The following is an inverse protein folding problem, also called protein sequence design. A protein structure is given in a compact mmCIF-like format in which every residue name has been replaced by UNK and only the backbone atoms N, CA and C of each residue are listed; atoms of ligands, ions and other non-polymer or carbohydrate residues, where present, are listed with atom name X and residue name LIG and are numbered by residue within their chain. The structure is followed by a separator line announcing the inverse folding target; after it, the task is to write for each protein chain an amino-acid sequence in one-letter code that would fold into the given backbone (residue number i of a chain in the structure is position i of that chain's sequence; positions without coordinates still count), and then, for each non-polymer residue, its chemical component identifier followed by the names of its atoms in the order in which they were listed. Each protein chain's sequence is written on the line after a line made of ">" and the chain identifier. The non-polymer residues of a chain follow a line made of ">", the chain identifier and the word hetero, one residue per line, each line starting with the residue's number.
data_IF_586079907585
#
_entry.id   IF_586079907585
#
_cell.length_a   1.000
_cell.length_b   1.000
_cell.length_c   1.000
_cell.angle_alpha   90.00
_cell.angle_beta   90.00
_cell.angle_gamma   90.00
#
_symmetry.space_group_name_H-M   'P 1'
#
loop_
_entity.id
_entity.type
_entity.pdbx_description
1 polymer ?
#
# COMPACT_ATOMS: atom_id res chain seq x y z
N UNK A 1 31.12 8.89 -8.21
CA UNK A 1 31.38 7.82 -8.39
C UNK A 1 31.06 7.99 -9.80
N UNK A 2 29.69 8.16 -10.31
CA UNK A 2 29.43 8.77 -11.55
C UNK A 2 29.69 9.22 -12.79
N UNK A 3 30.26 11.15 -12.31
CA UNK A 3 31.40 11.28 -13.43
C UNK A 3 32.35 10.51 -13.75
N UNK A 4 32.96 9.85 -12.73
CA UNK A 4 34.67 8.80 -12.89
C UNK A 4 34.08 8.08 -14.01
N UNK A 5 32.90 7.21 -13.35
CA UNK A 5 32.59 6.40 -14.20
C UNK A 5 32.18 6.70 -15.88
N UNK A 6 31.41 8.02 -16.09
CA UNK A 6 31.26 8.40 -17.70
C UNK A 6 32.53 8.61 -17.95
N UNK A 7 33.66 9.50 -17.29
CA UNK A 7 34.78 10.12 -17.92
C UNK A 7 35.70 8.96 -18.43
N UNK A 8 35.50 7.62 -17.78
CA UNK A 8 36.32 6.39 -18.47
C UNK A 8 35.41 5.93 -19.62
N UNK A 9 33.78 5.95 -19.79
CA UNK A 9 33.15 5.94 -20.60
C UNK A 9 33.51 6.24 -21.98
N UNK A 10 33.61 7.79 -21.68
CA UNK A 10 34.09 8.71 -22.75
C UNK A 10 35.48 8.46 -23.43
N UNK A 11 36.63 8.10 -22.37
CA UNK A 11 37.83 7.95 -22.92
C UNK A 11 38.02 6.93 -23.71
N UNK A 12 37.10 5.45 -23.24
CA UNK A 12 37.42 4.51 -23.94
C UNK A 12 36.28 4.62 -25.20
N UNK A 13 35.52 5.08 -25.38
CA UNK A 13 34.56 5.27 -26.30
C UNK A 13 35.28 6.39 -27.76
N UNK A 14 35.84 7.33 -27.08
CA UNK A 14 36.87 7.97 -27.83
C UNK A 14 38.41 7.20 -28.49
N UNK A 15 39.25 7.10 -27.87
CA UNK A 15 39.98 5.93 -28.28
C UNK A 15 39.11 5.00 -29.33
N UNK A 16 38.07 4.31 -29.20
CA UNK A 16 37.57 3.39 -29.98
C UNK A 16 36.81 4.22 -31.47
N UNK A 17 36.43 5.35 -31.13
CA UNK A 17 36.37 6.10 -32.63
C UNK A 17 37.66 6.41 -32.97
N UNK A 18 38.93 6.73 -32.42
CA UNK A 18 40.09 7.27 -32.87
C UNK A 18 40.49 6.22 -33.95
N UNK A 19 40.45 4.56 -33.58
CA UNK A 19 41.12 3.52 -34.24
C UNK A 19 40.16 3.38 -34.85
N UNK A 20 39.05 3.29 -35.55
CA UNK A 20 38.00 3.01 -36.37
C UNK A 20 38.28 4.20 -37.69
N UNK A 21 39.23 5.61 -37.12
CA UNK A 21 39.51 6.50 -38.09
C UNK A 21 40.57 6.37 -38.68
N UNK A 22 42.25 5.21 -37.64
CA UNK A 22 43.49 4.71 -38.10
C UNK A 22 43.19 3.71 -39.23
N UNK A 23 41.96 2.91 -38.97
CA UNK A 23 41.56 1.71 -39.87
C UNK A 23 41.23 2.27 -41.02
N UNK A 24 40.46 3.44 -40.97
CA UNK A 24 39.75 3.61 -42.41
C UNK A 24 40.82 4.35 -43.01
N UNK A 25 41.24 5.42 -42.35
CA UNK A 25 42.85 5.32 -43.66
C UNK A 25 43.92 4.44 -43.83
N UNK A 26 44.30 3.41 -43.04
CA UNK A 26 44.66 2.23 -43.67
C UNK A 26 44.35 1.56 -44.48
N UNK A 27 43.14 1.60 -45.11
CA UNK A 27 42.58 0.52 -45.73
C UNK A 27 42.65 1.26 -47.56
N UNK A 28 42.72 2.27 -47.40
CA UNK A 28 42.81 3.61 -48.60
C UNK A 28 41.85 3.42 -49.67
N UNK A 29 40.66 3.11 -49.10
CA UNK A 29 39.63 3.12 -50.00
C UNK A 29 39.30 4.71 -51.28
N UNK A 30 38.87 3.98 -51.99
CA UNK A 30 38.73 4.88 -53.39
C UNK A 30 37.85 6.13 -53.28
N UNK A 31 36.49 5.46 -52.45
CA UNK A 31 35.24 6.63 -52.79
C UNK A 31 35.12 7.20 -51.28
N UNK A 32 36.52 8.01 -51.14
CA UNK A 32 36.88 9.00 -50.21
C UNK A 32 35.31 10.37 -49.03
N UNK A 33 34.25 10.02 -50.33
CA UNK A 33 33.44 11.21 -49.49
C UNK A 33 32.10 10.21 -49.13
N UNK A 34 32.02 9.25 -49.23
CA UNK A 34 31.18 8.03 -48.36
C UNK A 34 31.91 7.69 -47.22
N UNK A 35 32.96 7.53 -47.19
CA UNK A 35 33.97 7.52 -46.01
C UNK A 35 33.59 8.88 -44.97
N UNK A 36 33.42 9.82 -45.47
CA UNK A 36 33.58 11.16 -44.70
C UNK A 36 32.33 10.89 -44.08
N UNK A 37 31.46 10.72 -44.91
CA UNK A 37 29.91 10.81 -44.36
C UNK A 37 29.81 9.33 -43.10
N UNK A 38 30.22 8.46 -43.18
CA UNK A 38 30.14 7.18 -42.26
C UNK A 38 30.90 8.21 -40.81
N UNK A 39 32.50 8.75 -41.10
CA UNK A 39 33.14 9.17 -39.99
C UNK A 39 32.18 10.31 -39.12
N UNK A 40 31.14 11.14 -40.03
CA UNK A 40 30.85 12.43 -39.39
C UNK A 40 29.87 11.67 -38.53
N UNK A 41 28.81 10.45 -39.26
CA UNK A 41 28.08 9.73 -38.11
C UNK A 41 28.45 9.06 -37.32
N UNK A 42 29.78 8.74 -37.13
CA UNK A 42 30.37 8.03 -36.08
C UNK A 42 30.75 8.97 -34.94
N UNK A 43 31.34 10.05 -35.87
CA UNK A 43 31.46 11.03 -34.13
C UNK A 43 30.36 11.92 -33.81
N UNK A 44 29.27 11.91 -34.51
CA UNK A 44 28.09 12.71 -34.05
C UNK A 44 27.44 11.67 -33.40
N UNK A 45 27.76 10.36 -33.57
CA UNK A 45 26.48 9.27 -32.66
C UNK A 45 27.06 9.59 -31.64
N UNK A 46 25.69 9.94 -30.24
CA UNK A 46 25.58 9.85 -29.48
C UNK A 46 26.13 9.30 -28.08
N UNK A 47 26.71 9.89 -27.08
CA UNK A 47 27.42 9.55 -26.37
C UNK A 47 26.73 8.89 -25.10
N UNK A 48 27.26 7.49 -24.68
CA UNK A 48 26.85 6.44 -23.41
C UNK A 48 27.18 7.68 -22.46
N UNK A 49 26.24 8.24 -21.65
CA UNK A 49 26.26 8.74 -19.99
C UNK A 49 24.95 8.04 -19.13
N UNK A 50 25.70 7.51 -18.12
CA UNK A 50 24.59 7.40 -16.98
C UNK A 50 24.31 7.81 -16.65
N UNK A 51 23.06 7.88 -15.96
CA UNK A 51 22.58 9.30 -15.23
C UNK A 51 22.57 8.82 -13.96
N UNK A 52 22.19 9.57 -12.72
CA UNK A 52 22.00 9.20 -11.27
C UNK A 52 21.39 8.34 -11.12
N UNK A 53 20.06 8.01 -12.15
CA UNK A 53 18.97 6.81 -12.27
C UNK A 53 19.49 5.54 -12.51
N UNK A 54 20.49 5.08 -12.66
CA UNK A 54 20.97 4.14 -13.20
C UNK A 54 22.25 3.43 -11.70
N UNK A 55 22.54 4.13 -10.96
CA UNK A 55 23.07 4.42 -9.71
C UNK A 55 22.22 4.06 -8.06
N UNK A 56 20.66 4.36 -8.57
CA UNK A 56 19.76 4.10 -7.37
C UNK A 56 19.35 2.53 -7.43
N UNK A 57 19.39 2.09 -6.27
CA UNK A 57 18.64 0.58 -6.16
C UNK A 57 17.50 1.10 -6.36
N UNK A 58 16.46 0.09 -7.42
CA UNK A 58 15.24 0.72 -7.84
C UNK A 58 14.91 0.55 -6.58
N UNK A 59 13.71 1.01 -5.76
CA UNK A 59 12.89 0.89 -4.68
C UNK A 59 11.40 0.44 -5.30
N UNK A 60 11.64 -1.14 -5.33
CA UNK A 60 10.17 -1.67 -5.60
C UNK A 60 9.04 -0.95 -4.33
N UNK A 61 7.92 -0.44 -5.44
CA UNK A 61 6.98 -0.06 -4.79
C UNK A 61 5.95 -1.57 -4.08
N UNK A 62 6.08 -1.31 -2.85
CA UNK A 62 5.75 -2.37 -1.99
C UNK A 62 3.92 -1.40 -1.95
N UNK A 63 3.34 -2.85 -3.25
CA UNK A 63 2.01 -3.06 -3.05
C UNK A 63 1.64 -3.20 -1.70
N UNK A 64 0.79 -2.32 -1.19
CA UNK A 64 0.05 -2.99 0.38
C UNK A 64 -0.68 -3.92 0.23
N UNK A 65 -0.88 -5.00 0.42
CA UNK A 65 -1.99 -6.09 0.02
C UNK A 65 -3.37 -5.53 1.65
N UNK A 66 -4.30 -5.47 1.63
CA UNK A 66 -4.99 -5.32 2.79
C UNK A 66 -5.22 -5.83 3.53
N UNK A 67 -4.99 -5.62 4.91
CA UNK A 67 -4.90 -6.68 6.12
C UNK A 67 -5.36 -8.12 6.16
N UNK A 68 -6.74 -8.44 5.96
CA UNK A 68 -8.07 -9.05 5.59
C UNK A 68 -6.81 -10.42 4.68
N UNK A 69 -6.83 -9.95 3.34
CA UNK A 69 -5.59 -10.93 2.83
C UNK A 69 -4.50 -11.28 2.79
N UNK A 70 -4.28 -10.59 4.08
CA UNK A 70 -2.93 -11.19 4.65
C UNK A 70 -2.50 -11.98 5.36
N UNK A 71 -1.46 -12.99 4.54
CA UNK A 71 -0.99 -14.34 5.52
C UNK A 71 -1.09 -14.24 7.18
N UNK A 72 -1.85 -15.62 7.49
CA UNK A 72 -1.65 -15.00 9.27
C UNK A 72 -0.61 -15.69 10.20
N UNK A 73 0.38 -16.31 9.30
CA UNK A 73 1.83 -16.38 9.87
C UNK A 73 2.50 -15.06 10.45
N UNK A 74 3.37 -16.04 11.78
CA UNK A 74 4.15 -14.71 11.79
C UNK A 74 5.66 -15.45 11.15
N UNK A 75 6.79 -13.97 10.82
CA UNK A 75 7.92 -14.35 10.48
C UNK A 75 9.32 -14.04 11.80
N UNK A 76 10.42 -14.61 11.69
CA UNK A 76 11.17 -15.02 12.32
C UNK A 76 11.14 -13.63 13.22
N UNK A 77 10.86 -12.67 12.93
CA UNK A 77 10.63 -11.09 13.44
C UNK A 77 9.76 -11.65 14.48
N UNK A 78 8.47 -12.18 14.72
CA UNK A 78 7.15 -12.10 15.29
C UNK A 78 6.02 -11.40 14.67
N UNK A 79 6.81 -10.60 13.44
CA UNK A 79 5.78 -9.82 12.74
C UNK A 79 4.86 -10.81 11.78
N UNK A 80 3.59 -10.05 11.39
CA UNK A 80 2.54 -10.81 10.33
C UNK A 80 3.26 -10.63 9.36
N UNK A 81 3.07 -12.09 8.28
CA UNK A 81 3.44 -12.14 7.20
C UNK A 81 2.72 -11.12 6.26
N UNK A 82 3.65 -10.57 5.77
CA UNK A 82 2.87 -9.71 4.58
C UNK A 82 2.45 -10.20 3.11
N UNK A 83 2.98 -11.20 3.01
CA UNK A 83 2.52 -12.05 1.48
C UNK A 83 0.91 -12.20 1.89
N UNK A 84 0.11 -12.51 0.32
CA UNK A 84 -1.05 -12.52 0.47
C UNK A 84 -0.97 -14.55 0.39
N UNK A 85 -2.38 -14.24 0.91
CA UNK A 85 -2.97 -15.21 1.74
C UNK A 85 -3.68 -16.89 0.29
N UNK A 86 -3.40 -17.75 0.33
CA UNK A 86 -3.77 -18.47 -0.89
C UNK A 86 -5.11 -18.30 -0.93
N UNK A 87 -5.75 -18.72 -2.33
CA UNK A 87 -7.49 -18.96 -1.78
C UNK A 87 -7.60 -20.36 -1.27
N UNK A 88 -8.78 -20.51 0.21
CA UNK A 88 -8.93 -21.17 0.46
C UNK A 88 -7.77 -21.49 1.93
N UNK A 89 -6.82 -20.75 1.81
CA UNK A 89 -6.07 -20.95 2.92
C UNK A 89 -5.81 -19.74 3.72
N UNK A 90 -5.42 -19.49 5.16
CA UNK A 90 -5.10 -18.70 6.04
C UNK A 90 -4.03 -18.25 5.60
N UNK A 91 -2.77 -18.86 5.49
CA UNK A 91 -1.72 -18.76 4.66
C UNK A 91 -1.20 -18.48 3.36
N UNK A 92 -0.48 -18.12 3.16
CA UNK A 92 0.96 -17.48 2.22
C UNK A 92 1.33 -19.16 1.40
N UNK A 93 1.93 -19.19 0.28
CA UNK A 93 2.81 -20.69 -0.55
C UNK A 93 3.67 -21.30 0.45
N UNK A 94 4.34 -20.16 1.22
CA UNK A 94 5.15 -20.29 1.79
C UNK A 94 5.03 -21.10 3.43
N UNK A 95 4.11 -20.48 4.03
CA UNK A 95 3.55 -21.04 5.32
C UNK A 95 2.42 -21.74 5.09
N UNK A 96 1.98 -22.60 3.52
CA UNK A 96 0.95 -23.10 3.71
C UNK A 96 1.89 -24.38 3.97
N UNK A 97 2.63 -24.60 4.11
CA UNK A 97 3.99 -26.05 4.16
C UNK A 97 4.34 -26.32 5.64
N UNK A 98 4.04 -25.35 6.71
CA UNK A 98 4.20 -25.27 7.83
C UNK A 98 4.53 -24.09 8.99
N UNK A 99 4.23 -24.21 9.59
CA UNK A 99 3.92 -22.50 10.53
C UNK A 99 5.16 -22.49 11.63
N UNK A 100 6.41 -22.19 11.02
CA UNK A 100 7.58 -22.62 12.50
C UNK A 100 7.20 -21.71 13.22
N UNK A 101 7.36 -20.38 13.24
CA UNK A 101 6.79 -18.92 14.35
C UNK A 101 5.39 -18.96 14.71
N UNK A 102 4.77 -19.79 14.50
CA UNK A 102 3.11 -19.68 15.08
C UNK A 102 2.19 -18.19 14.17
N UNK A 103 1.04 -18.70 14.60
CA UNK A 103 0.17 -17.63 13.70
C UNK A 103 -0.31 -16.52 14.87
N UNK A 104 -0.36 -15.38 13.80
CA UNK A 104 -0.78 -14.48 14.52
C UNK A 104 -2.30 -14.88 15.22
N UNK A 105 -2.73 -14.46 16.62
CA UNK A 105 -3.77 -15.35 17.34
C UNK A 105 -4.85 -13.89 16.52
N UNK A 106 -5.69 -14.20 15.76
CA UNK A 106 -6.90 -13.11 15.07
C UNK A 106 -7.62 -13.14 17.07
N UNK A 107 -7.29 -12.46 17.89
CA UNK A 107 -8.49 -12.50 18.68
C UNK A 107 -9.14 -11.42 18.33
N UNK A 108 -10.55 -12.15 18.08
CA UNK A 108 -11.61 -11.91 17.60
C UNK A 108 -12.43 -10.55 18.02
N UNK A 109 -11.42 -9.83 18.67
CA UNK A 109 -11.74 -8.23 19.64
C UNK A 109 -11.30 -7.11 18.52
N UNK A 110 -11.06 -7.35 17.26
CA UNK A 110 -11.50 -5.99 16.60
C UNK A 110 -12.97 -5.37 17.12
N UNK A 111 -13.40 -4.66 17.78
CA UNK A 111 -14.80 -4.37 17.79
C UNK A 111 -15.35 -3.65 16.90
N UNK A 112 -16.22 -4.10 15.66
CA UNK A 112 -16.70 -4.08 14.46
C UNK A 112 -17.26 -2.70 15.19
N UNK A 113 -16.79 -1.81 14.60
CA UNK A 113 -17.63 -0.82 14.26
C UNK A 113 -19.55 -0.42 13.93
N UNK A 114 -20.22 -1.38 14.26
CA UNK A 114 -21.90 -1.21 14.00
C UNK A 114 -22.08 -0.23 13.51
N UNK A 115 -22.56 0.66 12.48
CA UNK A 115 -23.36 1.79 12.29
C UNK A 115 -24.86 1.14 12.60
N UNK A 116 -25.28 1.85 13.78
CA UNK A 116 -26.51 1.83 14.09
C UNK A 116 -27.53 3.13 13.94
N UNK A 117 -28.51 2.79 13.63
CA UNK A 117 -29.25 3.72 13.59
C UNK A 117 -30.26 4.40 14.55
N UNK A 118 -30.74 5.60 15.42
CA UNK A 118 -31.20 6.00 16.47
C UNK A 118 -32.33 7.04 15.77
N UNK A 119 -33.59 6.78 15.98
CA UNK A 119 -34.90 7.74 16.02
C UNK A 119 -34.89 8.61 17.28
N UNK A 120 -35.31 9.77 17.15
CA UNK A 120 -36.13 10.63 18.72
C UNK A 120 -37.45 10.59 18.78
N UNK A 121 -37.81 10.02 19.76
CA UNK A 121 -39.38 9.68 19.90
C UNK A 121 -39.43 10.13 21.71
N UNK A 122 -40.71 11.07 21.72
CA UNK A 122 -41.61 12.01 22.73
C UNK A 122 -42.05 11.13 23.96
N UNK A 123 -41.20 10.97 25.25
CA UNK A 123 -41.97 9.78 26.00
C UNK A 123 -42.27 10.54 27.59
N UNK A 124 -43.34 11.23 27.46
CA UNK A 124 -43.70 11.83 28.99
C UNK A 124 -43.49 13.30 28.78
N UNK A 125 -43.05 13.75 27.32
CA UNK A 125 -42.87 15.21 27.16
C UNK A 125 -41.44 15.34 27.03
N UNK A 126 -40.58 14.17 27.27
CA UNK A 126 -39.13 14.34 26.99
C UNK A 126 -38.73 13.67 25.55
N UNK A 127 -38.18 14.02 25.26
CA UNK A 127 -37.20 13.50 24.02
C UNK A 127 -36.03 12.60 24.20
N UNK A 128 -36.14 11.30 23.72
CA UNK A 128 -35.25 10.15 24.03
C UNK A 128 -34.72 9.54 22.18
N UNK A 129 -33.88 9.65 22.90
CA UNK A 129 -32.86 8.77 21.73
C UNK A 129 -33.62 7.16 21.32
N UNK A 130 -33.62 6.60 20.69
CA UNK A 130 -34.02 5.22 20.52
C UNK A 130 -33.15 4.21 19.24
N UNK A 131 -32.91 3.01 19.38
CA UNK A 131 -32.46 2.54 18.54
C UNK A 131 -33.75 1.46 18.17
N UNK A 132 -33.55 -0.03 17.21
CA UNK A 132 -34.42 -0.39 16.84
C UNK A 132 -34.69 -1.57 18.25
N UNK A 133 -33.65 -2.10 19.01
CA UNK A 133 -33.11 -2.90 19.77
C UNK A 133 -33.76 -2.28 21.45
N UNK A 134 -34.51 -1.19 21.54
CA UNK A 134 -34.99 -0.55 22.20
C UNK A 134 -34.12 0.02 23.19
N UNK A 135 -32.89 0.02 23.08
CA UNK A 135 -32.26 0.48 23.83
C UNK A 135 -32.14 2.57 23.54
N UNK A 136 -32.15 2.70 24.87
CA UNK A 136 -32.35 4.33 25.02
C UNK A 136 -30.85 5.20 25.43
N UNK A 137 -30.43 5.88 25.26
CA UNK A 137 -29.23 6.43 25.15
C UNK A 137 -29.17 8.05 25.58
N UNK A 138 -27.87 8.12 26.12
CA UNK A 138 -27.64 9.16 26.73
C UNK A 138 -27.57 10.62 25.74
N UNK A 139 -28.83 11.40 25.45
CA UNK A 139 -28.87 12.59 25.04
C UNK A 139 -27.76 13.22 24.36
N UNK A 140 -27.13 13.90 25.57
CA UNK A 140 -25.58 14.29 25.47
C UNK A 140 -24.86 13.38 24.45
N UNK A 141 -24.23 11.71 24.51
CA UNK A 141 -23.71 11.67 24.19
C UNK A 141 -23.85 11.37 22.40
N UNK A 142 -25.52 11.24 22.39
CA UNK A 142 -25.45 11.37 20.77
C UNK A 142 -25.79 12.77 20.45
N UNK A 143 -25.95 13.81 20.72
CA UNK A 143 -25.49 15.20 20.35
C UNK A 143 -23.85 15.59 20.30
N UNK A 144 -22.92 14.52 20.94
CA UNK A 144 -21.49 14.64 20.92
C UNK A 144 -21.07 14.09 20.05
N UNK A 145 -21.92 13.43 18.66
CA UNK A 145 -21.62 12.11 18.04
C UNK A 145 -20.48 11.33 18.70
N UNK A 146 -20.66 10.75 20.05
CA UNK A 146 -20.24 9.50 20.70
C UNK A 146 -19.78 8.30 19.87
N UNK A 147 -18.59 8.31 19.33
CA UNK A 147 -18.79 6.21 19.19
C UNK A 147 -19.18 5.19 19.47
N UNK A 148 -19.18 5.21 20.84
CA UNK A 148 -19.85 4.52 21.83
C UNK A 148 -21.20 5.42 22.68
N UNK A 149 -22.26 5.85 22.54
CA UNK A 149 -23.09 6.03 23.43
C UNK A 149 -23.99 5.27 24.60
N UNK A 150 -23.99 6.06 25.58
CA UNK A 150 -24.44 5.12 27.18
C UNK A 150 -25.40 4.78 27.12
N UNK A 151 -25.81 3.51 27.11
CA UNK A 151 -27.44 3.25 27.45
C UNK A 151 -28.09 3.61 28.68
N UNK A 152 -29.21 4.42 28.75
CA UNK A 152 -29.53 4.51 29.99
C UNK A 152 -30.40 4.05 30.53
N UNK A 153 -31.57 3.13 29.59
CA UNK A 153 -32.51 2.71 29.87
C UNK A 153 -32.94 2.02 28.84
N UNK A 154 -34.00 0.95 28.80
CA UNK A 154 -34.53 -0.06 27.77
C UNK A 154 -36.03 0.35 27.66
N UNK A 155 -36.54 0.46 26.52
CA UNK A 155 -38.00 0.74 26.33
C UNK A 155 -38.56 -0.55 26.18
N UNK A 156 -39.57 -0.52 26.50
CA UNK A 156 -40.84 -1.43 26.09
C UNK A 156 -41.90 -0.53 25.43
N UNK A 157 -42.18 -1.61 23.87
CA UNK A 157 -43.00 -0.95 22.85
C UNK A 157 -44.38 -1.54 23.38
N UNK A 158 -45.57 -0.76 23.42
CA UNK A 158 -46.71 -1.19 24.59
C UNK A 158 -48.00 -0.93 22.85
N UNK A 159 -48.85 -0.78 23.01
CA UNK A 159 -50.22 -0.73 22.40
C UNK A 159 -50.45 0.73 22.00
N UNK A 160 -49.89 1.77 22.89
CA UNK A 160 -50.21 3.02 23.07
C UNK A 160 -49.04 3.91 22.53
N UNK A 161 -47.69 3.26 22.61
CA UNK A 161 -46.14 3.97 22.46
C UNK A 161 -44.77 3.33 23.05
N UNK A 162 -43.89 3.77 23.57
CA UNK A 162 -43.11 3.79 24.25
C UNK A 162 -43.09 3.88 25.38
N UNK A 163 -42.98 2.77 26.27
CA UNK A 163 -42.80 3.10 27.70
C UNK A 163 -41.36 2.81 28.30
N UNK A 164 -40.61 3.71 28.95
CA UNK A 164 -39.20 3.48 29.77
C UNK A 164 -39.64 2.36 30.88
N UNK A 165 -38.83 0.99 30.73
CA UNK A 165 -38.62 0.79 32.24
C UNK A 165 -37.09 1.32 33.07
N UNK A 166 -37.14 0.59 33.86
CA UNK A 166 -36.72 1.61 35.03
C UNK A 166 -34.98 1.79 34.85
N UNK A 167 -34.10 2.71 35.08
CA UNK A 167 -32.79 3.77 34.59
C UNK A 167 -31.85 1.90 35.45
N UNK A 168 -31.75 1.39 34.51
CA UNK A 168 -30.38 0.74 34.91
C UNK A 168 -29.05 1.99 35.28
N UNK A 169 -29.22 2.10 36.48
CA UNK A 169 -28.23 3.12 37.69
C UNK A 169 -26.90 1.90 37.20
#
# INVERSE_FOLDING_TARGET
>A
MEKNINKRIETYTTGFKDAIREKMASLDFAEKQKINEILEFIYDYDRLCLTKDDFVKRKRTKNCIPSENRCTAKRANGEQCTRQRKENCEFCGTHSKGVPHGSMATNADNPSQQKLEVFAEEIRGIVYYIDKYNNVYKTEDILANKSNPAIIAKCTKTSSGYDLNDFAY
#
